data_IF_560911615998
#
_entry.id   IF_560911615998
#
_cell.length_a   1.000
_cell.length_b   1.000
_cell.length_c   1.000
_cell.angle_alpha   90.00
_cell.angle_beta   90.00
_cell.angle_gamma   90.00
#
_symmetry.space_group_name_H-M   'P 1'
#
loop_
_entity.id
_entity.type
_entity.pdbx_description
1 polymer ?
#
# COMPACT_ATOMS: atom_id res chain seq x y z
N UNK A 1 -11.91 -22.21 -16.91
CA UNK A 1 -11.59 -21.31 -15.99
C UNK A 1 -9.90 -21.09 -15.44
N UNK A 2 -9.48 -20.06 -15.78
CA UNK A 2 -8.03 -20.14 -15.28
C UNK A 2 -7.77 -19.63 -13.96
N UNK A 3 -7.55 -19.90 -13.30
CA UNK A 3 -7.28 -19.57 -11.82
C UNK A 3 -6.39 -18.52 -12.00
N UNK A 4 -6.41 -17.51 -11.24
CA UNK A 4 -5.25 -15.98 -11.36
C UNK A 4 -5.41 -15.69 -9.57
N UNK A 5 -4.90 -15.11 -8.53
CA UNK A 5 -4.76 -14.43 -7.80
C UNK A 5 -5.09 -12.82 -8.71
N UNK A 6 -5.76 -11.97 -7.52
CA UNK A 6 -5.42 -10.70 -7.35
C UNK A 6 -4.22 -10.02 -6.98
N UNK A 7 -3.62 -9.21 -7.97
CA UNK A 7 -2.07 -8.97 -7.38
C UNK A 7 -2.05 -7.40 -7.16
N UNK A 8 -1.72 -7.53 -5.92
CA UNK A 8 -1.73 -6.11 -4.95
C UNK A 8 -0.38 -5.35 -4.67
N UNK A 9 0.50 -4.44 -4.42
CA UNK A 9 1.53 -4.18 -4.09
C UNK A 9 1.50 -3.39 -2.73
N UNK A 10 2.47 -3.11 -1.91
CA UNK A 10 2.45 -2.12 -0.54
C UNK A 10 3.87 -1.73 -0.17
N UNK A 11 3.51 -1.01 0.60
CA UNK A 11 5.06 -0.07 1.12
C UNK A 11 5.12 -0.45 2.87
N UNK A 12 6.58 -0.48 2.61
CA UNK A 12 6.74 -0.41 4.27
C UNK A 12 7.70 1.06 3.98
N UNK A 13 7.22 2.08 4.81
CA UNK A 13 8.12 3.14 4.97
C UNK A 13 8.14 3.55 6.48
N UNK A 14 9.72 3.28 6.39
CA UNK A 14 10.39 3.62 8.17
C UNK A 14 11.49 4.74 8.18
N UNK A 15 10.89 5.47 9.27
CA UNK A 15 11.73 6.86 8.90
C UNK A 15 12.14 7.11 10.48
N UNK A 16 13.17 7.39 11.24
CA UNK A 16 13.44 7.79 12.57
C UNK A 16 12.46 6.68 13.81
N UNK A 17 12.48 5.26 13.70
CA UNK A 17 11.71 4.15 14.16
C UNK A 17 10.36 4.19 14.20
N UNK A 18 10.10 5.19 13.50
CA UNK A 18 8.44 5.37 12.43
C UNK A 18 7.81 4.68 11.11
N UNK A 19 6.77 4.41 11.41
CA UNK A 19 6.01 3.48 10.00
C UNK A 19 5.20 4.73 9.83
N UNK A 20 5.07 5.11 8.38
CA UNK A 20 4.15 5.87 7.66
C UNK A 20 2.71 4.46 7.25
N UNK A 21 1.69 4.80 7.61
CA UNK A 21 0.68 4.05 7.89
C UNK A 21 -0.73 4.66 6.96
N UNK A 22 -1.75 4.64 7.19
CA UNK A 22 -3.07 4.89 6.10
C UNK A 22 -4.03 4.51 7.25
N UNK A 23 -4.93 5.30 7.77
CA UNK A 23 -5.83 4.82 8.10
C UNK A 23 -7.07 4.75 7.38
N UNK A 24 -7.97 3.95 7.11
CA UNK A 24 -8.76 4.09 6.03
C UNK A 24 -10.60 3.29 6.41
N UNK A 25 -11.44 4.06 5.69
CA UNK A 25 -12.70 2.92 5.77
C UNK A 25 -12.71 1.87 5.14
N UNK A 26 -12.87 0.73 5.56
CA UNK A 26 -13.25 -0.45 5.12
C UNK A 26 -14.79 -0.96 5.33
N UNK A 27 -15.05 -2.17 4.77
CA UNK A 27 -16.25 -2.74 4.64
C UNK A 27 -16.48 -3.30 6.29
N UNK A 28 -15.17 -4.00 7.33
CA UNK A 28 -15.50 -4.05 8.45
C UNK A 28 -14.46 -2.50 9.48
N UNK A 29 -15.18 -1.70 8.86
CA UNK A 29 -14.56 -0.43 9.81
C UNK A 29 -13.05 0.60 9.69
N UNK A 30 -13.03 1.55 10.46
CA UNK A 30 -11.86 1.78 10.30
C UNK A 30 -10.69 1.07 10.73
N UNK A 31 -9.73 0.75 9.43
CA UNK A 31 -8.56 0.38 9.73
C UNK A 31 -7.15 0.96 9.77
N UNK A 32 -6.00 0.51 10.32
CA UNK A 32 -4.86 0.79 9.64
C UNK A 32 -4.46 -0.13 8.29
N UNK A 33 -3.65 0.15 7.28
CA UNK A 33 -2.64 -0.78 6.82
C UNK A 33 -1.39 0.36 5.71
N UNK A 34 -0.72 -0.75 5.50
CA UNK A 34 0.33 -0.06 4.50
C UNK A 34 -0.30 0.93 3.55
N UNK A 35 0.41 1.47 2.92
CA UNK A 35 -0.42 2.58 1.99
C UNK A 35 0.01 0.94 0.57
N UNK A 36 -1.11 0.69 0.14
CA UNK A 36 -1.31 -0.60 -0.58
C UNK A 36 -2.53 -0.39 -1.71
N UNK A 37 -2.02 -0.76 -2.35
CA UNK A 37 -3.64 -1.12 -3.99
C UNK A 37 -3.42 -2.41 -4.55
N UNK A 38 -4.13 -2.38 -5.83
CA UNK A 38 -3.91 -2.74 -7.04
C UNK A 38 -2.85 -2.77 -7.92
N UNK A 39 -2.45 -4.08 -8.79
CA UNK A 39 -1.87 -3.57 -9.95
C UNK A 39 -2.83 -3.63 -10.75
N UNK A 40 -2.69 -1.86 -11.49
CA UNK A 40 -3.17 -1.57 -12.71
C UNK A 40 -2.41 -2.20 -14.08
N UNK A 41 -3.74 -2.57 -15.26
CA UNK A 41 -3.51 -2.50 -16.58
C UNK A 41 -2.44 -1.99 -17.29
N UNK A 42 -0.94 -2.12 -17.46
CA UNK A 42 -0.14 -1.47 -18.16
C UNK A 42 1.08 -0.43 -17.62
N UNK A 43 0.89 -0.79 -16.01
CA UNK A 43 1.90 -0.42 -15.24
C UNK A 43 2.90 -1.94 -14.68
N UNK A 44 4.16 -1.46 -14.12
CA UNK A 44 5.49 -2.16 -13.32
C UNK A 44 4.54 -2.19 -11.91
N UNK A 45 5.40 -3.33 -11.27
CA UNK A 45 5.50 -3.35 -9.77
C UNK A 45 5.58 -1.97 -9.10
N UNK A 46 6.79 -1.87 -9.31
CA UNK A 46 6.91 -0.68 -8.95
C UNK A 46 6.75 0.65 -9.59
N UNK A 47 5.84 1.38 -10.53
CA UNK A 47 5.46 1.91 -11.19
C UNK A 47 4.32 2.17 -9.89
N UNK A 48 3.05 1.19 -9.71
CA UNK A 48 2.02 1.12 -8.97
C UNK A 48 2.46 1.30 -7.25
N UNK A 49 3.31 0.62 -6.87
CA UNK A 49 4.02 0.95 -5.78
C UNK A 49 4.12 2.57 -5.56
N UNK A 50 4.84 3.14 -6.40
CA UNK A 50 4.78 4.69 -6.65
C UNK A 50 3.60 5.19 -6.84
N UNK A 51 3.04 4.84 -7.29
CA UNK A 51 1.50 5.45 -7.60
C UNK A 51 0.87 5.14 -6.00
N UNK A 52 0.65 3.92 -5.55
CA UNK A 52 -0.28 4.18 -4.70
C UNK A 52 0.37 4.61 -3.23
N UNK A 53 1.54 4.78 -3.24
CA UNK A 53 2.12 5.77 -2.31
C UNK A 53 1.58 6.83 -2.23
N UNK A 54 1.73 7.39 -2.85
CA UNK A 54 1.09 8.97 -3.33
C UNK A 54 -0.13 9.37 -3.52
N UNK A 55 -1.14 8.46 -4.05
CA UNK A 55 -2.73 8.28 -4.15
C UNK A 55 -2.86 8.56 -2.38
N UNK A 56 -2.16 7.54 -1.58
CA UNK A 56 -3.03 7.22 -0.49
C UNK A 56 -2.17 8.16 0.85
N UNK A 57 -1.31 8.54 0.30
CA UNK A 57 -0.08 9.41 1.41
C UNK A 57 0.18 10.79 1.19
N UNK A 58 -0.05 11.46 -0.30
CA UNK A 58 0.41 12.15 -1.14
C UNK A 58 2.13 12.63 -0.50
N UNK A 59 2.70 11.45 -0.42
CA UNK A 59 4.27 11.41 -0.31
C UNK A 59 4.74 10.88 -2.06
N UNK A 60 5.83 11.18 -2.32
CA UNK A 60 6.28 10.48 -3.74
C UNK A 60 7.15 9.37 -2.74
N UNK A 61 7.22 8.33 -3.42
CA UNK A 61 8.02 7.25 -3.00
C UNK A 61 9.70 6.60 -3.77
N UNK A 62 10.00 6.65 -3.32
CA UNK A 62 11.60 5.66 -3.93
C UNK A 62 11.51 4.55 -3.22
N UNK A 63 11.23 3.09 -3.83
CA UNK A 63 11.26 1.62 -3.59
C UNK A 63 13.02 1.12 -3.58
N UNK A 64 13.32 0.79 -2.41
CA UNK A 64 14.50 0.18 -2.54
C UNK A 64 14.95 -1.28 -2.70
N UNK A 65 14.03 -1.82 -2.02
CA UNK A 65 13.90 -3.37 -2.39
C UNK A 65 12.29 -4.15 -2.19
N UNK A 66 12.40 -5.32 -2.63
CA UNK A 66 10.93 -5.84 -2.69
C UNK A 66 11.68 -6.84 -0.77
N UNK A 67 10.70 -6.38 0.26
CA UNK A 67 10.51 -6.97 0.92
C UNK A 67 9.82 -8.55 1.25
N UNK A 68 8.76 -9.10 0.64
CA UNK A 68 8.09 -10.53 0.40
C UNK A 68 7.51 -10.57 -0.53
N UNK A 69 7.00 -11.66 -0.70
CA UNK A 69 5.69 -11.95 -1.73
C UNK A 69 5.02 -12.76 -0.90
N UNK A 70 3.66 -11.93 -0.75
CA UNK A 70 2.51 -13.27 0.04
C UNK A 70 1.30 -13.66 -0.66
N UNK A 71 1.62 -14.99 -0.78
CA UNK A 71 0.09 -15.56 -1.36
C UNK A 71 -1.13 -16.14 -0.42
N UNK A 72 -1.96 -14.83 0.06
CA UNK A 72 -2.89 -15.52 0.67
C UNK A 72 -4.45 -15.65 0.30
N UNK A 73 -5.12 -16.03 1.40
CA UNK A 73 -6.96 -16.03 0.97
C UNK A 73 -7.29 -15.72 2.30
N UNK A 74 -8.26 -15.02 2.26
CA UNK A 74 -8.60 -14.90 3.83
C UNK A 74 -9.74 -15.80 4.45
N UNK A 75 -10.46 -16.52 3.67
CA UNK A 75 -11.29 -17.47 3.54
C UNK A 75 -10.77 -18.42 2.36
N UNK A 76 -11.92 -19.84 2.46
CA UNK A 76 -11.78 -20.35 0.98
C UNK A 76 -12.50 -19.91 -0.01
N UNK A 77 -13.59 -18.99 0.10
CA UNK A 77 -14.10 -18.68 -0.51
C UNK A 77 -14.08 -17.59 -1.39
N UNK A 78 -13.26 -16.69 -0.61
CA UNK A 78 -12.37 -15.27 -0.95
C UNK A 78 -11.96 -14.80 -1.80
N UNK A 79 -11.68 -13.88 -2.50
CA UNK A 79 -10.20 -13.88 -3.51
C UNK A 79 -9.00 -13.84 -2.83
N UNK A 80 -8.48 -14.43 -4.00
CA UNK A 80 -6.79 -15.31 -3.38
C UNK A 80 -5.83 -13.80 -3.75
N UNK A 81 -5.07 -13.07 -2.64
CA UNK A 81 -4.20 -12.31 -3.27
C UNK A 81 -2.82 -12.40 -3.45
N UNK A 82 -2.13 -11.80 -4.40
CA UNK A 82 -0.61 -12.13 -4.12
C UNK A 82 -0.16 -10.23 -4.02
N UNK A 83 0.43 -10.54 -3.04
CA UNK A 83 1.05 -9.11 -2.59
C UNK A 83 2.42 -9.01 -2.73
N UNK A 84 2.79 -7.87 -3.18
CA UNK A 84 4.46 -7.61 -3.12
C UNK A 84 4.60 -6.71 -2.19
N UNK A 85 5.36 -6.50 -0.99
CA UNK A 85 5.66 -5.81 -0.52
C UNK A 85 7.09 -5.50 -0.58
N UNK A 86 7.52 -3.56 -0.70
CA UNK A 86 8.44 -3.06 -1.11
C UNK A 86 8.80 -2.08 0.21
N UNK A 87 10.22 -2.43 0.55
CA UNK A 87 10.51 -1.24 1.65
C UNK A 87 11.52 -0.12 0.47
N UNK A 88 11.05 1.35 1.42
CA UNK A 88 12.10 2.33 0.19
C UNK A 88 11.40 3.72 1.13
N UNK A 89 12.12 4.95 1.14
CA UNK A 89 12.10 6.03 1.39
C UNK A 89 11.06 7.08 0.72
N UNK A 90 10.07 8.16 1.65
CA UNK A 90 9.35 9.23 1.43
C UNK A 90 10.24 10.19 0.73
N UNK A 91 9.33 10.76 -0.27
CA UNK A 91 10.15 12.47 -0.68
C UNK A 91 9.12 13.58 -0.80
N UNK A 92 8.93 14.37 -1.91
CA UNK A 92 8.19 15.47 -1.36
C UNK A 92 6.70 14.89 -1.10
N UNK A 93 6.18 15.93 -0.12
CA UNK A 93 4.92 15.70 0.26
C UNK A 93 4.36 16.66 -0.79
N UNK A 94 2.77 16.58 -1.14
CA UNK A 94 2.29 17.09 -1.71
C UNK A 94 0.80 17.78 -1.48
N UNK A 95 0.79 18.40 -0.74
CA UNK A 95 -0.10 19.33 0.06
C UNK A 95 -1.04 19.53 -0.30
N UNK A 96 -1.09 19.89 -1.35
CA UNK A 96 -2.88 20.28 -2.32
C UNK A 96 -3.45 18.75 -2.99
N UNK A 97 -2.84 17.58 -2.86
CA UNK A 97 -3.41 16.57 -3.31
C UNK A 97 -4.14 16.34 -2.18
N UNK A 98 -5.34 16.10 -2.93
CA UNK A 98 -6.33 14.27 -2.06
C UNK A 98 -5.99 13.40 -2.04
N UNK A 99 -6.11 12.92 -0.86
CA UNK A 99 -6.00 11.73 -1.16
C UNK A 99 -7.15 11.06 -1.69
N UNK A 100 -6.94 9.06 -1.85
CA UNK A 100 -7.78 8.46 -2.44
C UNK A 100 -9.29 8.40 -1.39
N UNK A 101 -10.23 7.67 -2.29
CA UNK A 101 -11.52 7.82 -1.71
C UNK A 101 -11.61 6.69 -0.61
N UNK A 102 -11.82 7.24 0.56
CA UNK A 102 -11.63 6.08 1.65
C UNK A 102 -10.90 6.24 2.69
N UNK A 103 -9.63 6.80 2.41
CA UNK A 103 -8.63 7.47 3.06
C UNK A 103 -8.68 8.48 4.27
N UNK A 104 -9.04 8.29 5.60
CA UNK A 104 -8.88 9.56 6.79
C UNK A 104 -7.79 9.99 6.77
N UNK A 105 -6.61 9.52 6.64
CA UNK A 105 -5.61 10.41 7.35
C UNK A 105 -4.12 9.42 6.97
N UNK A 106 -2.76 10.14 6.79
CA UNK A 106 -1.82 9.47 7.06
C UNK A 106 -1.17 9.46 8.31
N UNK A 107 -0.65 8.69 9.23
CA UNK A 107 -0.35 8.61 10.76
C UNK A 107 1.52 7.95 10.89
N UNK A 108 2.17 8.54 11.11
CA UNK A 108 3.41 7.55 11.71
C UNK A 108 3.45 7.32 13.09
N UNK A 109 3.53 5.98 12.89
CA UNK A 109 3.55 4.95 14.02
C UNK A 109 5.10 4.49 14.56
N UNK A 110 5.18 4.17 15.95
CA UNK A 110 6.18 3.63 16.54
C UNK A 110 5.54 1.85 16.38
N UNK A 111 6.41 0.74 15.98
CA UNK A 111 6.36 -0.71 16.23
C UNK A 111 5.26 -1.24 17.91
N UNK A 112 5.63 -0.28 18.48
CA UNK A 112 5.24 -0.29 20.38
C UNK A 112 4.24 0.27 20.62
#
# INVERSE_FOLDING_TARGET
>A
MVWKPNVTVAAIIEQDGRFLLVEENTSQGVKLNQPAGHLEPGETLVEAIKREVLEETAFTFEPKFATGIQLWTRAPDDPTFLRITFSGTVGQFHQERELDSGIIQTIWLTPK
#
